data_IF_569355840754
#
_entry.id   IF_569355840754
#
_cell.length_a   1.000
_cell.length_b   1.000
_cell.length_c   1.000
_cell.angle_alpha   90.00
_cell.angle_beta   90.00
_cell.angle_gamma   90.00
#
_symmetry.space_group_name_H-M   'P 1'
#
loop_
_entity.id
_entity.type
_entity.pdbx_description
1 polymer ?
#
# COMPACT_ATOMS: atom_id res chain seq x y z
N UNK A 1 -3.34 -0.46 -4.10
CA UNK A 1 -5.24 -1.48 -3.86
C UNK A 1 -5.52 -0.75 -5.01
N UNK A 2 -6.36 -1.52 -5.18
CA UNK A 2 -7.30 -1.13 -6.41
C UNK A 2 -8.54 -1.31 -6.37
N UNK A 3 -8.65 -1.14 -4.66
CA UNK A 3 -10.09 -1.19 -4.37
C UNK A 3 -10.88 0.21 -4.93
N UNK A 4 -12.34 -0.56 -5.14
CA UNK A 4 -13.51 0.34 -6.14
C UNK A 4 -13.45 1.60 -5.03
N UNK A 5 -13.50 2.26 -4.18
CA UNK A 5 -13.48 3.52 -3.69
C UNK A 5 -11.64 4.26 -3.66
N UNK A 6 -10.81 3.64 -4.54
CA UNK A 6 -9.27 3.90 -4.49
C UNK A 6 -9.08 4.37 -5.67
N UNK A 7 -10.58 5.81 -6.22
CA UNK A 7 -10.35 6.31 -7.47
C UNK A 7 -9.92 7.88 -7.24
N UNK A 8 -9.28 8.80 -8.12
CA UNK A 8 -9.58 10.14 -8.08
C UNK A 8 -10.62 10.58 -7.22
N UNK A 9 -11.61 10.71 -7.87
CA UNK A 9 -13.25 10.76 -7.70
C UNK A 9 -13.58 11.19 -5.80
N UNK A 10 -12.95 10.29 -5.03
CA UNK A 10 -12.93 9.77 -4.17
C UNK A 10 -12.52 11.06 -3.37
N UNK A 11 -11.33 12.04 -3.54
CA UNK A 11 -11.24 13.27 -3.20
C UNK A 11 -12.26 14.39 -3.29
N UNK A 12 -12.86 14.32 -4.80
CA UNK A 12 -13.98 15.29 -4.84
C UNK A 12 -15.30 14.81 -3.95
N UNK A 13 -15.40 13.37 -3.36
CA UNK A 13 -16.20 13.16 -2.35
C UNK A 13 -16.26 14.04 -1.26
N UNK A 14 -14.93 13.78 -0.92
CA UNK A 14 -14.51 14.08 0.44
C UNK A 14 -13.99 15.93 0.63
N UNK A 15 -13.38 16.36 -0.36
CA UNK A 15 -13.22 17.83 -0.24
C UNK A 15 -13.98 18.30 -1.29
N UNK A 16 -13.56 20.26 -1.00
CA UNK A 16 -14.33 21.04 -2.21
C UNK A 16 -13.83 20.81 -3.22
N UNK A 17 -14.02 21.00 -4.20
CA UNK A 17 -13.41 20.77 -5.90
C UNK A 17 -11.94 21.55 -6.14
N UNK A 18 -11.58 22.57 -5.34
CA UNK A 18 -10.56 23.29 -5.23
C UNK A 18 -9.69 22.60 -4.85
N UNK A 19 -9.79 22.10 -3.59
CA UNK A 19 -9.03 21.22 -2.58
C UNK A 19 -8.92 19.52 -3.51
N UNK A 20 -9.54 19.37 -3.86
CA UNK A 20 -9.74 17.96 -4.38
C UNK A 20 -8.84 17.88 -5.77
N UNK A 21 -9.07 18.88 -6.54
CA UNK A 21 -7.79 19.04 -7.81
C UNK A 21 -6.78 19.11 -7.12
N UNK A 22 -6.64 20.37 -6.53
CA UNK A 22 -4.91 20.16 -6.34
C UNK A 22 -4.46 19.23 -5.44
N UNK A 23 -5.30 18.09 -5.18
CA UNK A 23 -4.39 16.67 -3.74
C UNK A 23 -4.30 15.67 -5.59
N UNK A 24 -5.20 15.87 -6.33
CA UNK A 24 -4.99 15.16 -7.38
C UNK A 24 -3.69 15.08 -8.35
N UNK A 25 -3.75 16.51 -8.17
CA UNK A 25 -2.58 16.99 -9.36
C UNK A 25 -1.38 17.28 -8.56
N UNK A 26 -1.14 16.23 -7.44
CA UNK A 26 0.24 16.09 -6.34
C UNK A 26 0.69 14.58 -6.94
N UNK A 27 0.06 14.02 -7.36
CA UNK A 27 -0.04 12.28 -7.13
C UNK A 27 -0.24 11.82 -8.30
N UNK A 28 0.53 10.83 -8.97
CA UNK A 28 0.72 9.71 -10.24
C UNK A 28 -0.08 8.80 -9.13
N UNK A 29 -1.17 8.12 -10.19
CA UNK A 29 -1.84 6.93 -9.47
C UNK A 29 -1.25 5.77 -10.23
N UNK A 30 -0.31 5.06 -9.74
CA UNK A 30 -0.10 3.83 -9.82
C UNK A 30 -0.82 2.31 -9.34
N UNK A 31 -1.32 1.74 -10.37
CA UNK A 31 -2.22 0.82 -9.47
C UNK A 31 -1.50 -0.74 -9.57
N UNK A 32 -1.50 -1.22 -8.32
CA UNK A 32 -0.84 -2.76 -8.29
C UNK A 32 -1.48 -3.28 -9.44
N UNK A 33 -1.07 -4.64 -10.38
CA UNK A 33 -1.75 -5.27 -11.02
C UNK A 33 -3.13 -6.30 -10.04
N UNK A 34 -3.96 -6.93 -10.62
CA UNK A 34 -4.76 -7.65 -9.91
C UNK A 34 -3.96 -8.83 -9.61
N UNK A 35 -4.39 -9.08 -8.73
CA UNK A 35 -3.39 -10.02 -7.66
C UNK A 35 -1.79 -10.00 -7.02
N UNK A 36 -1.98 -9.14 -7.72
CA UNK A 36 -0.43 -8.58 -7.30
C UNK A 36 -0.07 -8.22 -5.65
N UNK A 37 -1.04 -8.41 -4.66
CA UNK A 37 -1.03 -7.74 -3.24
C UNK A 37 0.38 -8.03 -2.67
N UNK A 38 1.28 -8.69 -2.85
CA UNK A 38 2.76 -9.51 -3.13
C UNK A 38 3.35 -8.96 -3.30
N UNK A 39 3.03 -7.03 -3.86
CA UNK A 39 4.06 -5.72 -4.44
C UNK A 39 3.55 -4.79 -4.21
N UNK A 40 2.50 -4.82 -3.05
CA UNK A 40 1.88 -3.76 -2.48
C UNK A 40 2.58 -3.53 -1.10
N UNK A 41 3.36 -2.58 -1.03
CA UNK A 41 4.12 -2.29 0.03
C UNK A 41 3.41 -1.96 1.16
N UNK A 42 2.07 -1.39 1.35
CA UNK A 42 1.33 -1.19 2.68
C UNK A 42 0.61 -2.55 3.17
N UNK A 43 0.49 -3.58 2.61
CA UNK A 43 0.29 -5.06 2.63
C UNK A 43 1.66 -5.85 2.87
N UNK A 44 2.72 -5.27 2.39
CA UNK A 44 3.99 -6.26 3.12
C UNK A 44 3.63 -5.33 4.23
N UNK A 45 3.77 -3.85 4.92
CA UNK A 45 4.12 -3.55 6.39
C UNK A 45 2.89 -4.19 7.17
N UNK A 46 1.81 -4.27 6.67
CA UNK A 46 0.74 -5.11 7.73
C UNK A 46 1.27 -5.96 8.00
N UNK A 47 1.33 -7.36 6.94
CA UNK A 47 2.00 -8.58 7.22
C UNK A 47 3.32 -8.34 8.62
N UNK A 48 4.29 -7.55 8.43
CA UNK A 48 5.00 -7.47 9.18
C UNK A 48 5.11 -6.76 10.81
N UNK A 49 3.73 -5.90 10.73
CA UNK A 49 2.93 -5.78 12.03
C UNK A 49 2.28 -7.17 12.57
N UNK A 50 1.76 -7.78 11.66
CA UNK A 50 0.59 -8.62 12.04
C UNK A 50 1.59 -9.72 12.92
N UNK A 51 3.01 -9.98 12.22
CA UNK A 51 3.84 -11.04 12.69
C UNK A 51 4.58 -10.69 14.24
N UNK A 52 5.03 -8.95 14.14
CA UNK A 52 5.41 -8.54 14.94
C UNK A 52 5.21 -8.72 16.25
N UNK A 53 3.73 -7.63 15.96
CA UNK A 53 3.20 -6.80 16.90
C UNK A 53 1.55 -7.59 17.73
N UNK A 54 0.81 -8.64 16.55
CA UNK A 54 -0.28 -8.53 16.39
C UNK A 54 -0.58 -10.12 16.65
N UNK A 55 0.90 -11.18 16.18
CA UNK A 55 0.38 -12.38 16.13
C UNK A 55 0.19 -13.17 18.05
N UNK A 56 -0.90 -12.72 18.69
CA UNK A 56 -1.32 -13.25 19.79
C UNK A 56 -2.36 -12.79 19.87
N UNK A 57 -3.08 -12.63 20.89
CA UNK A 57 -4.12 -12.52 21.72
C UNK A 57 -4.38 -11.83 22.27
N UNK A 58 -5.11 -10.39 21.77
CA UNK A 58 -5.25 -8.97 22.64
C UNK A 58 -6.85 -8.80 22.90
N UNK A 59 -7.54 -8.74 24.16
CA UNK A 59 -8.19 -8.79 24.77
C UNK A 59 -9.45 -7.74 24.60
N UNK A 60 -8.85 -6.31 24.50
CA UNK A 60 -9.55 -5.57 24.32
C UNK A 60 -8.66 -4.66 23.43
N UNK A 61 -9.97 -3.52 22.82
CA UNK A 61 -9.35 -2.65 21.51
C UNK A 61 -7.91 -1.55 22.15
N UNK A 62 -8.50 -0.69 23.23
CA UNK A 62 -7.25 -0.02 23.66
C UNK A 62 -6.09 -0.43 24.15
N UNK A 63 -6.06 -1.71 24.19
CA UNK A 63 -4.41 -2.34 24.51
C UNK A 63 -3.89 -2.64 23.24
N UNK A 64 -4.78 -3.00 21.94
CA UNK A 64 -4.29 -3.23 20.79
C UNK A 64 -3.92 -1.64 20.20
N UNK A 65 -4.54 -0.68 20.18
CA UNK A 65 -4.10 0.49 19.90
C UNK A 65 -2.93 1.03 20.64
N UNK A 66 -2.81 0.48 21.61
CA UNK A 66 -1.31 1.40 22.43
C UNK A 66 -0.11 0.61 22.01
N UNK A 67 -0.44 -0.66 21.97
CA UNK A 67 0.29 -1.61 20.83
C UNK A 67 1.11 -1.62 19.98
N UNK A 68 -0.07 -1.31 18.42
CA UNK A 68 0.46 -1.29 17.71
C UNK A 68 1.04 0.76 17.61
N UNK A 69 0.62 1.81 18.37
CA UNK A 69 1.42 3.17 18.39
C UNK A 69 3.18 2.43 18.97
N UNK A 70 2.87 1.75 19.54
CA UNK A 70 4.21 1.75 20.59
C UNK A 70 5.03 0.95 19.06
N UNK A 71 4.74 -0.22 18.48
CA UNK A 71 5.39 -0.96 17.45
C UNK A 71 5.58 0.13 16.40
N UNK A 72 4.72 1.03 15.74
CA UNK A 72 4.53 2.02 14.81
C UNK A 72 5.99 2.99 15.10
N UNK A 73 6.26 3.56 16.18
CA UNK A 73 7.22 4.62 16.50
C UNK A 73 8.62 3.69 16.65
N UNK A 74 8.11 2.16 17.23
CA UNK A 74 9.66 2.02 17.17
C UNK A 74 10.39 1.43 15.34
N UNK A 75 9.06 0.98 14.23
CA UNK A 75 9.04 0.79 13.15
C UNK A 75 9.82 1.85 12.20
N UNK A 76 9.57 3.39 12.58
CA UNK A 76 9.20 4.64 11.94
C UNK A 76 10.66 4.89 12.24
N UNK A 77 11.17 4.89 13.81
CA UNK A 77 12.76 5.16 13.82
C UNK A 77 13.88 3.94 13.51
N UNK A 78 13.38 2.66 13.52
CA UNK A 78 14.64 1.91 12.76
C UNK A 78 14.78 2.00 11.19
N UNK A 79 14.31 2.83 10.48
CA UNK A 79 15.08 3.27 8.98
C UNK A 79 14.86 1.70 8.32
N UNK A 80 13.47 1.07 8.21
CA UNK A 80 13.95 -0.20 8.07
C UNK A 80 12.88 -0.14 6.16
N UNK A 81 13.71 -0.53 5.40
CA UNK A 81 13.71 -0.72 3.73
C UNK A 81 13.50 -2.45 3.54
N UNK A 82 12.16 -2.14 2.31
CA UNK A 82 12.09 -3.17 2.01
C UNK A 82 13.11 -4.04 0.94
N UNK A 83 13.54 -5.10 1.67
CA UNK A 83 14.28 -6.08 0.60
C UNK A 83 13.52 -6.60 -0.32
N UNK A 84 13.82 -5.57 -1.70
CA UNK A 84 13.00 -6.16 -3.25
C UNK A 84 13.93 -6.90 -3.44
N UNK A 85 13.22 -7.88 -4.07
CA UNK A 85 14.27 -8.79 -4.69
C UNK A 85 13.56 -9.33 -6.12
N UNK A 86 12.56 -8.71 -6.08
CA UNK A 86 12.13 -8.81 -7.25
C UNK A 86 11.96 -7.88 -8.37
N UNK A 87 12.74 -7.94 -9.28
CA UNK A 87 13.28 -7.04 -10.43
C UNK A 87 12.19 -6.54 -11.52
N UNK A 88 12.60 -5.56 -11.98
CA UNK A 88 12.09 -5.38 -13.75
C UNK A 88 12.24 -6.09 -14.18
N UNK A 89 13.47 -6.32 -14.83
CA UNK A 89 13.57 -7.80 -15.99
C UNK A 89 12.48 -8.88 -14.78
N UNK A 90 12.78 -9.48 -13.54
CA UNK A 90 11.29 -10.78 -13.82
C UNK A 90 10.14 -10.16 -14.19
N UNK A 91 10.14 -8.71 -14.01
CA UNK A 91 8.23 -8.21 -14.00
C UNK A 91 8.01 -8.33 -15.84
N UNK A 92 9.17 -7.77 -16.49
CA UNK A 92 9.00 -7.97 -17.62
C UNK A 92 8.74 -9.49 -18.89
N UNK A 93 9.61 -11.01 -17.59
CA UNK A 93 9.14 -11.74 -17.67
C UNK A 93 7.49 -12.38 -17.42
N UNK A 94 7.63 -12.52 -15.87
CA UNK A 94 5.99 -12.94 -15.48
C UNK A 94 5.33 -12.24 -15.31
N UNK A 95 5.40 -10.75 -15.97
CA UNK A 95 3.99 -10.00 -15.78
C UNK A 95 3.52 -9.52 -17.14
N UNK A 96 4.61 -10.44 -18.79
CA UNK A 96 4.54 -9.71 -19.92
C UNK A 96 2.84 -10.02 -20.20
N UNK A 97 1.66 -10.56 -19.88
CA UNK A 97 0.50 -10.36 -20.28
C UNK A 97 -0.46 -9.30 -19.71
N UNK A 98 0.20 -8.21 -19.12
CA UNK A 98 -0.09 -6.95 -17.91
C UNK A 98 0.46 -5.87 -18.96
N UNK A 99 1.29 -5.86 -20.09
CA UNK A 99 2.10 -5.16 -20.63
C UNK A 99 1.50 -4.78 -22.26
N UNK A 100 0.83 -3.64 -22.02
CA UNK A 100 0.31 -2.54 -23.85
C UNK A 100 0.63 -4.15 -24.94
N UNK A 101 0.29 -4.64 -25.91
CA UNK A 101 0.73 -5.20 -27.04
C UNK A 101 0.33 -3.60 -27.50
N UNK A 102 1.66 -3.09 -28.49
CA UNK A 102 1.06 -2.18 -29.80
C UNK A 102 0.54 -3.13 -30.78
N UNK A 103 -0.80 -3.31 -30.79
CA UNK A 103 -1.20 -3.07 -32.23
C UNK A 103 -0.56 -2.66 -33.22
N UNK A 104 -0.17 -3.80 -34.57
CA UNK A 104 0.44 -2.85 -35.45
C UNK A 104 -0.48 -2.07 -36.61
#
# INVERSE_FOLDING_TARGET
>A
DNLNTHTPGSLYEAYTPDVAKALCDRFEFVYTPKHGSWLNMAEIELNVLIKQCLDRRIDNIAKMRAEVTAWQNERNNADATINWQFTTADARVKLKRLYPTLDA
#
